data_IF_485884820729
#
_entry.id   IF_485884820729
#
_cell.length_a   1.000
_cell.length_b   1.000
_cell.length_c   1.000
_cell.angle_alpha   90.00
_cell.angle_beta   90.00
_cell.angle_gamma   90.00
#
_symmetry.space_group_name_H-M   'P 1'
#
loop_
_entity.id
_entity.type
_entity.pdbx_description
1 polymer ?
#
# COMPACT_ATOMS: atom_id res chain seq x y z
N UNK A 1 16.34 -0.81 -4.64
CA UNK A 1 16.08 0.33 -5.15
C UNK A 1 15.81 0.21 -7.12
N UNK A 2 15.44 -1.16 -7.59
CA UNK A 2 15.41 -1.34 -9.25
C UNK A 2 13.31 -0.99 -9.23
N UNK A 3 12.75 -1.13 -8.44
CA UNK A 3 11.36 -0.81 -8.31
C UNK A 3 11.18 0.65 -7.96
N UNK A 4 11.74 1.31 -7.14
CA UNK A 4 11.70 2.43 -6.72
C UNK A 4 12.86 3.34 -6.19
N UNK A 5 13.71 3.74 -7.49
CA UNK A 5 14.50 4.57 -7.46
C UNK A 5 14.76 5.33 -6.64
N UNK A 6 16.12 6.02 -6.25
CA UNK A 6 16.49 7.04 -5.64
C UNK A 6 16.15 8.53 -6.62
N UNK A 7 15.48 9.47 -5.82
CA UNK A 7 15.25 10.70 -6.46
C UNK A 7 15.42 12.08 -5.44
N UNK A 8 15.95 13.17 -5.96
CA UNK A 8 16.31 14.05 -5.23
C UNK A 8 14.91 15.44 -4.64
N UNK A 9 15.32 16.24 -3.94
CA UNK A 9 14.43 16.92 -3.23
C UNK A 9 13.77 17.44 -4.46
N UNK A 10 12.47 18.54 -4.24
CA UNK A 10 11.81 19.34 -5.33
C UNK A 10 11.90 18.72 -6.68
N UNK A 11 11.48 17.89 -7.10
CA UNK A 11 11.61 17.49 -8.11
C UNK A 11 10.08 16.47 -8.42
N UNK A 12 9.32 16.25 -9.87
CA UNK A 12 7.69 16.01 -9.96
C UNK A 12 7.78 14.56 -9.26
N UNK A 13 8.98 13.65 -8.46
CA UNK A 13 8.80 11.97 -7.78
C UNK A 13 9.16 11.71 -9.10
N UNK A 14 8.64 9.60 -9.13
CA UNK A 14 8.28 8.80 -9.88
C UNK A 14 6.95 8.60 -9.86
N UNK A 15 5.98 8.22 -10.47
CA UNK A 15 4.75 7.24 -10.14
C UNK A 15 5.09 6.22 -9.71
N UNK A 16 3.96 5.90 -8.52
CA UNK A 16 3.94 4.73 -8.24
C UNK A 16 2.16 4.00 -7.75
N UNK A 17 1.27 4.67 -8.94
CA UNK A 17 0.11 4.48 -8.58
C UNK A 17 -0.33 5.46 -9.59
N UNK A 18 -1.08 4.26 -10.91
CA UNK A 18 -2.11 5.03 -12.25
C UNK A 18 -3.47 5.31 -12.14
N UNK A 19 -3.74 6.08 -11.92
CA UNK A 19 -5.08 6.60 -11.52
C UNK A 19 -6.30 6.16 -12.53
N UNK A 20 -7.67 5.37 -12.25
CA UNK A 20 -8.17 4.84 -13.13
C UNK A 20 -9.33 6.03 -13.47
N UNK A 21 -10.29 6.10 -14.27
CA UNK A 21 -11.42 6.93 -14.25
C UNK A 21 -12.30 6.63 -13.74
N UNK A 22 -12.84 8.01 -12.28
CA UNK A 22 -13.34 8.14 -10.95
C UNK A 22 -12.11 8.09 -10.31
N UNK A 23 -11.07 8.04 -10.34
CA UNK A 23 -10.32 7.93 -8.90
C UNK A 23 -9.63 9.28 -9.20
N UNK A 24 -9.45 10.22 -7.81
CA UNK A 24 -8.80 10.79 -7.74
C UNK A 24 -7.26 11.55 -6.94
N UNK A 25 -7.24 10.59 -5.89
CA UNK A 25 -5.76 11.02 -5.22
C UNK A 25 -5.68 9.37 -4.60
N UNK A 26 -4.38 9.30 -4.06
CA UNK A 26 -3.74 7.98 -3.28
C UNK A 26 -3.88 8.18 -1.93
N UNK A 27 -4.76 7.11 -1.30
CA UNK A 27 -4.99 7.89 0.01
C UNK A 27 -4.57 7.70 1.55
N UNK A 28 -3.46 6.41 1.13
CA UNK A 28 -2.83 5.47 1.84
C UNK A 28 -1.65 4.85 0.81
N UNK A 29 -0.49 5.56 2.05
CA UNK A 29 0.84 4.23 1.72
C UNK A 29 1.68 3.54 3.04
N UNK A 30 1.90 2.15 2.99
CA UNK A 30 2.41 1.60 3.71
C UNK A 30 3.46 0.87 3.59
N UNK A 31 4.49 0.85 4.22
CA UNK A 31 5.80 0.54 4.39
C UNK A 31 5.99 -0.39 5.89
N UNK A 32 6.21 -1.59 5.79
CA UNK A 32 6.27 -2.15 7.22
C UNK A 32 6.97 -3.74 6.35
N UNK A 33 7.45 -4.29 7.71
CA UNK A 33 7.81 -5.90 7.54
C UNK A 33 6.50 -6.61 7.51
N UNK A 34 6.97 -7.64 7.15
CA UNK A 34 6.06 -8.95 6.85
C UNK A 34 4.65 -8.83 5.58
N UNK A 35 3.78 -9.75 5.86
CA UNK A 35 2.94 -9.72 4.58
C UNK A 35 1.83 -8.48 5.31
N UNK A 36 1.91 -7.55 4.54
CA UNK A 36 0.45 -6.40 5.08
C UNK A 36 -1.11 -7.31 5.82
N UNK A 37 -1.63 -6.38 6.59
CA UNK A 37 -3.00 -7.07 6.93
C UNK A 37 -3.55 -5.47 6.58
N UNK A 38 -5.04 -6.03 6.36
CA UNK A 38 -5.69 -4.34 6.62
C UNK A 38 -6.88 -4.49 6.70
N UNK A 39 -7.77 -3.58 7.40
CA UNK A 39 -8.91 -3.04 7.93
C UNK A 39 -9.64 -1.72 7.29
N UNK A 40 -11.42 -2.24 7.26
CA UNK A 40 -11.51 -1.64 7.05
C UNK A 40 -11.82 -0.51 8.43
N UNK A 41 -13.03 1.33 8.17
CA UNK A 41 -13.33 1.68 9.25
C UNK A 41 -13.94 1.23 10.66
N UNK A 42 -14.83 -0.18 10.58
CA UNK A 42 -15.46 -1.14 11.30
C UNK A 42 -14.62 -2.09 12.16
N UNK A 43 -13.37 -1.88 11.95
CA UNK A 43 -12.27 -2.76 12.40
C UNK A 43 -12.50 -4.35 11.38
N UNK A 44 -13.50 -4.59 10.56
CA UNK A 44 -13.53 -5.52 9.93
C UNK A 44 -12.14 -5.84 9.14
N UNK A 45 -11.42 -6.94 8.99
CA UNK A 45 -10.40 -7.36 8.03
C UNK A 45 -10.64 -7.25 6.49
N UNK A 46 -9.47 -6.67 5.51
CA UNK A 46 -9.68 -6.56 4.14
C UNK A 46 -8.62 -7.68 3.54
N UNK A 47 -9.46 -8.61 2.95
CA UNK A 47 -8.07 -9.30 1.88
C UNK A 47 -7.35 -8.51 0.87
N UNK A 48 -6.25 -8.77 0.94
CA UNK A 48 -5.37 -7.89 0.06
C UNK A 48 -5.17 -8.97 -1.29
N UNK A 49 -4.91 -7.86 -2.66
CA UNK A 49 -4.35 -9.16 -3.13
C UNK A 49 -2.74 -9.42 -2.87
N UNK A 50 -2.43 -10.35 -3.72
CA UNK A 50 -1.18 -11.17 -4.01
C UNK A 50 -0.38 -9.59 -4.57
N UNK A 51 0.64 -9.42 -4.01
CA UNK A 51 2.12 -8.45 -4.63
C UNK A 51 2.23 -8.62 -5.61
N UNK A 52 2.73 -7.64 -6.50
CA UNK A 52 3.24 -7.75 -7.72
C UNK A 52 4.57 -6.49 -7.52
N UNK A 53 5.29 -6.92 -8.63
CA UNK A 53 6.57 -6.02 -8.62
C UNK A 53 6.32 -4.90 -9.14
N UNK A 54 5.21 -4.64 -9.97
CA UNK A 54 5.05 -3.62 -10.81
C UNK A 54 4.78 -2.77 -9.65
N UNK A 55 5.67 -1.24 -9.92
CA UNK A 55 5.56 0.25 -9.19
C UNK A 55 4.28 0.39 -9.64
N UNK A 56 4.40 0.96 -10.92
CA UNK A 56 3.35 2.14 -11.86
C UNK A 56 2.11 0.82 -12.41
N UNK A 57 0.93 0.46 -11.30
CA UNK A 57 -0.13 -0.28 -11.81
C UNK A 57 -1.10 0.59 -11.13
N UNK A 58 -2.39 0.61 -11.62
CA UNK A 58 -3.33 0.62 -10.90
C UNK A 58 -4.39 0.03 -9.59
N UNK A 59 -3.37 -1.43 -9.76
CA UNK A 59 -3.78 -2.55 -8.52
C UNK A 59 -5.43 -3.30 -9.16
N UNK A 60 -5.81 -3.99 -7.89
CA UNK A 60 -7.06 -4.44 -8.54
C UNK A 60 -8.42 -4.00 -7.42
N UNK A 61 -9.58 -3.45 -7.43
CA UNK A 61 -10.47 -3.32 -6.67
C UNK A 61 -10.32 -4.72 -5.15
N UNK A 62 -10.78 -4.08 -4.45
CA UNK A 62 -10.96 -5.23 -2.80
C UNK A 62 -12.47 -4.63 -2.82
N UNK A 63 -13.06 -5.95 -1.75
CA UNK A 63 -14.71 -5.65 -1.40
C UNK A 63 -14.92 -4.74 -0.78
N UNK A 64 -14.00 -3.90 0.20
CA UNK A 64 -14.72 -2.67 0.72
C UNK A 64 -13.20 -2.03 0.82
N UNK A 65 -13.60 -0.68 1.14
CA UNK A 65 -12.29 0.46 1.61
C UNK A 65 -11.10 0.41 2.65
N UNK A 66 -10.10 0.37 2.22
CA UNK A 66 -8.89 0.30 3.30
C UNK A 66 -8.83 1.38 4.47
N UNK A 67 -8.99 1.56 5.33
CA UNK A 67 -8.90 2.62 6.10
C UNK A 67 -7.36 2.63 6.80
N UNK A 68 -7.10 0.99 7.24
CA UNK A 68 -5.91 0.90 7.75
C UNK A 68 -5.02 0.01 7.36
N UNK A 69 -3.31 -0.26 7.41
CA UNK A 69 -2.23 -1.13 6.94
C UNK A 69 -1.25 -1.11 7.56
N UNK A 70 -0.86 -2.43 8.13
CA UNK A 70 -0.14 -2.68 9.48
C UNK A 70 0.72 -3.60 9.14
N UNK A 71 2.11 -3.82 9.89
CA UNK A 71 2.35 -5.25 9.49
C UNK A 71 1.95 -5.83 10.35
N UNK A 72 2.26 -7.24 10.31
CA UNK A 72 1.65 -8.56 11.10
C UNK A 72 1.91 -8.14 12.95
N UNK A 73 1.70 -8.87 13.80
CA UNK A 73 1.49 -8.43 15.46
C UNK A 73 2.97 -8.90 15.57
N UNK A 74 3.32 -10.26 14.98
CA UNK A 74 4.37 -11.09 15.32
C UNK A 74 6.15 -10.58 14.38
N UNK A 75 5.78 -9.46 13.72
CA UNK A 75 6.62 -8.71 12.83
C UNK A 75 6.89 -7.36 13.45
N UNK A 76 6.48 -7.20 14.40
CA UNK A 76 6.12 -5.62 15.26
C UNK A 76 7.58 -5.87 16.24
N UNK A 77 8.92 -4.76 16.13
CA UNK A 77 9.62 -5.08 16.91
C UNK A 77 9.45 -5.19 18.75
N UNK A 78 9.58 -5.80 19.12
CA UNK A 78 9.78 -6.35 21.01
C UNK A 78 8.67 -7.15 20.93
N UNK A 79 7.85 -7.73 20.00
CA UNK A 79 7.13 -8.89 20.34
C UNK A 79 7.52 -10.52 20.58
N UNK A 80 8.69 -10.25 21.09
CA UNK A 80 9.04 -11.79 21.76
C UNK A 80 8.67 -11.85 23.02
#
# INVERSE_FOLDING_TARGET
FEAYPSKGRATGGVRVQRLLKGEDALILGWVGDGTPVACARSGSAVELPEPTDKRDASGVPVAQPVHAVASPAGSLAGTR
#
